data_IF_409411378305
#
_entry.id   IF_409411378305
#
_cell.length_a   1.000
_cell.length_b   1.000
_cell.length_c   1.000
_cell.angle_alpha   90.00
_cell.angle_beta   90.00
_cell.angle_gamma   90.00
#
_symmetry.space_group_name_H-M   'P 1'
#
loop_
_entity.id
_entity.type
_entity.pdbx_description
1 polymer ?
#
# COMPACT_ATOMS: atom_id res chain seq x y z
N UNK A 1 -6.63 -6.94 7.75
CA UNK A 1 -5.56 -8.15 7.80
C UNK A 1 -5.17 -7.64 8.84
N UNK A 2 -5.08 -9.30 9.85
CA UNK A 2 -4.34 -8.18 11.27
C UNK A 2 -3.33 -9.48 11.36
N UNK A 3 -2.52 -9.03 11.29
CA UNK A 3 -1.16 -10.27 11.37
C UNK A 3 -0.04 -9.01 9.66
N UNK A 4 0.52 -10.43 9.63
CA UNK A 4 1.51 -9.81 8.31
C UNK A 4 1.39 -10.82 6.48
N UNK A 5 1.37 -9.93 5.91
CA UNK A 5 1.67 -10.68 4.88
C UNK A 5 3.08 -10.77 3.77
N UNK A 6 3.43 -11.79 4.31
CA UNK A 6 4.75 -12.02 3.93
C UNK A 6 5.12 -12.30 2.60
N UNK A 7 6.27 -12.50 1.68
CA UNK A 7 6.54 -12.57 0.54
C UNK A 7 6.17 -14.19 -0.38
N UNK A 8 5.63 -13.77 -1.04
CA UNK A 8 4.71 -14.94 -2.34
C UNK A 8 3.01 -14.69 -1.56
N UNK A 9 2.73 -13.59 -0.94
CA UNK A 9 1.43 -14.00 -0.57
C UNK A 9 0.44 -12.85 -1.02
N UNK A 10 -0.32 -12.88 -1.81
CA UNK A 10 -0.73 -11.86 -2.21
C UNK A 10 -2.51 -11.63 -2.10
N UNK A 11 -3.16 -10.40 -1.60
CA UNK A 11 -3.89 -9.62 -1.05
C UNK A 11 -4.85 -8.96 -2.16
N UNK A 12 -5.81 -9.54 -2.67
CA UNK A 12 -6.81 -8.60 -3.38
C UNK A 12 -7.84 -7.70 -3.04
N UNK A 13 -8.76 -6.84 -3.53
CA UNK A 13 -9.73 -6.31 -2.64
C UNK A 13 -9.84 -5.22 -3.89
N UNK A 14 -11.88 -5.17 -3.71
CA UNK A 14 -12.38 -4.40 -4.70
C UNK A 14 -12.15 -2.97 -4.43
N UNK A 15 -11.76 -2.89 -3.31
CA UNK A 15 -11.63 -1.57 -1.94
C UNK A 15 -10.52 -1.32 -1.45
N UNK A 16 -10.49 -0.47 -0.24
CA UNK A 16 -9.49 -0.27 0.44
C UNK A 16 -9.03 -2.22 0.62
N UNK A 17 -7.23 -2.41 1.33
CA UNK A 17 -6.51 -3.03 2.22
C UNK A 17 -5.90 -2.50 3.49
N UNK A 18 -6.29 -2.36 4.25
CA UNK A 18 -5.42 -2.44 5.66
C UNK A 18 -5.29 -3.92 6.35
N UNK A 19 -3.29 -3.60 6.49
CA UNK A 19 -2.60 -4.65 7.16
C UNK A 19 -2.13 -3.88 8.68
N UNK A 20 -2.69 -4.62 9.48
CA UNK A 20 -2.30 -4.39 10.99
C UNK A 20 -0.83 -5.13 10.84
N UNK A 21 -0.12 -4.95 10.56
CA UNK A 21 1.35 -6.21 10.37
C UNK A 21 1.94 -5.36 9.20
N UNK A 22 2.89 -6.39 9.24
CA UNK A 22 4.05 -5.89 7.89
C UNK A 22 3.25 -6.32 6.66
N UNK A 23 3.42 -5.55 5.66
CA UNK A 23 3.36 -5.84 4.01
C UNK A 23 4.69 -6.16 3.30
N UNK A 24 4.81 -7.15 2.94
CA UNK A 24 5.95 -7.60 2.92
C UNK A 24 5.57 -8.45 0.71
N UNK A 25 4.43 -8.87 0.76
CA UNK A 25 4.05 -9.51 -0.18
C UNK A 25 3.51 -8.50 -1.80
N UNK A 26 2.58 -9.33 -1.91
CA UNK A 26 1.81 -7.98 -2.90
C UNK A 26 0.47 -7.90 -2.56
N UNK A 27 -0.22 -6.49 -2.74
CA UNK A 27 -1.20 -6.18 -2.71
C UNK A 27 -1.76 -5.70 -3.55
N UNK A 28 -3.16 -5.71 -3.93
CA UNK A 28 -4.04 -5.48 -5.05
C UNK A 28 -5.42 -4.74 -4.55
N UNK A 29 -5.32 -3.61 -4.53
CA UNK A 29 -6.77 -2.54 -4.21
C UNK A 29 -7.70 -2.35 -5.18
N UNK A 30 -8.29 -1.78 -4.95
CA UNK A 30 -9.48 -1.16 -6.27
C UNK A 30 -9.44 -1.85 -7.71
N UNK A 31 -9.79 -3.48 -6.93
CA UNK A 31 -9.11 -3.98 -8.41
C UNK A 31 -10.65 -4.58 -9.17
N UNK A 32 -11.49 -3.73 -9.09
CA UNK A 32 -12.78 -3.00 -9.85
C UNK A 32 -12.49 -1.96 -10.32
N UNK A 33 -11.03 -1.52 -10.71
CA UNK A 33 -10.87 0.18 -11.30
C UNK A 33 -11.15 1.29 -10.59
N UNK A 34 -11.44 0.97 -9.11
CA UNK A 34 -11.65 2.06 -8.38
C UNK A 34 -9.72 2.68 -7.85
N UNK A 35 -10.13 3.74 -8.08
CA UNK A 35 -8.54 4.75 -8.18
C UNK A 35 -8.65 5.70 -6.93
N UNK A 36 -9.52 5.17 -6.36
CA UNK A 36 -9.51 6.45 -4.78
C UNK A 36 -9.22 4.98 -3.94
N UNK A 37 -8.88 3.69 -4.71
CA UNK A 37 -8.76 3.05 -2.96
C UNK A 37 -6.95 2.98 -2.37
N UNK A 38 -7.14 2.68 -1.71
CA UNK A 38 -5.78 2.53 -0.80
C UNK A 38 -5.47 1.46 0.34
N UNK A 39 -4.14 1.42 0.45
CA UNK A 39 -3.39 0.81 0.62
C UNK A 39 -2.65 0.69 1.97
N UNK A 40 -2.55 0.22 3.66
CA UNK A 40 -2.32 0.90 4.70
C UNK A 40 -1.57 -0.38 5.52
N UNK A 41 -0.42 0.07 5.56
CA UNK A 41 0.34 -0.82 6.58
C UNK A 41 1.35 -0.25 7.75
N UNK A 42 1.56 -0.93 9.12
CA UNK A 42 2.42 -0.98 10.24
C UNK A 42 3.61 -1.17 9.59
N UNK A 43 4.29 -1.41 8.47
CA UNK A 43 5.34 -1.44 8.09
C UNK A 43 5.19 -1.95 7.11
N UNK A 44 5.81 -1.44 5.61
CA UNK A 44 5.22 -1.58 4.42
C UNK A 44 6.78 -1.45 3.97
N UNK A 45 7.02 -2.81 3.07
CA UNK A 45 8.02 -3.12 2.25
C UNK A 45 7.06 -4.36 1.20
N UNK A 46 6.62 -3.58 0.73
CA UNK A 46 5.64 -4.33 -0.30
C UNK A 46 6.63 -4.86 -1.67
N UNK A 47 6.38 -6.29 -2.10
CA UNK A 47 7.13 -6.51 -3.36
C UNK A 47 6.12 -5.83 -4.61
N UNK A 48 5.03 -5.79 -4.60
CA UNK A 48 4.47 -4.95 -5.23
C UNK A 48 2.88 -4.74 -4.81
N UNK A 49 2.67 -3.07 -5.12
CA UNK A 49 1.24 -2.68 -4.90
C UNK A 49 0.40 -2.58 -5.98
N UNK A 50 -0.93 -3.01 -6.02
CA UNK A 50 -1.17 -2.23 -8.08
C UNK A 50 -2.99 -1.82 -6.91
N UNK A 51 -2.85 -0.27 -7.37
CA UNK A 51 -4.33 0.25 -7.13
C UNK A 51 -5.32 0.62 -8.53
N UNK A 52 -6.48 0.10 -8.81
CA UNK A 52 -6.53 0.04 -9.67
C UNK A 52 -5.51 -0.79 -10.93
N UNK A 53 -5.34 0.20 -12.23
CA UNK A 53 -4.86 -0.35 -13.23
C UNK A 53 -3.46 -0.39 -12.89
N UNK A 54 -2.90 0.91 -12.18
CA UNK A 54 -1.61 1.03 -11.34
C UNK A 54 -0.55 0.40 -10.65
N UNK A 55 0.30 -0.46 -11.31
CA UNK A 55 1.34 -1.10 -10.50
C UNK A 55 2.84 -0.24 -9.84
N UNK A 56 2.95 -0.04 -8.59
CA UNK A 56 4.28 0.17 -8.16
C UNK A 56 4.83 -1.33 -7.61
N UNK A 57 6.03 -0.77 -7.67
CA UNK A 57 7.30 -1.77 -7.68
C UNK A 57 8.20 -1.73 -6.38
N UNK A 58 8.49 -1.70 -5.86
CA UNK A 58 9.50 -1.12 -4.79
C UNK A 58 10.94 -1.25 -5.57
N UNK A 59 11.80 -0.52 -5.53
CA UNK A 59 13.17 -0.37 -5.77
C UNK A 59 14.59 -1.32 -5.96
N UNK A 60 14.66 -1.68 -7.09
CA UNK A 60 15.67 -2.66 -6.65
C UNK A 60 16.90 -2.95 -5.49
N UNK A 61 17.23 -1.40 -5.36
CA UNK A 61 18.12 -1.25 -4.21
C UNK A 61 17.57 -1.41 -2.46
N UNK A 62 18.04 -1.90 -1.88
CA UNK A 62 17.78 -1.97 -0.18
C UNK A 62 17.87 -0.45 -0.45
N UNK A 63 16.47 0.06 0.45
CA UNK A 63 16.24 1.12 1.11
C UNK A 63 16.57 0.80 2.28
N UNK A 64 17.93 1.36 2.82
CA UNK A 64 18.44 1.53 4.45
C UNK A 64 16.76 1.04 5.26
N UNK A 65 16.98 0.13 6.22
CA UNK A 65 15.57 -0.10 7.08
C UNK A 65 14.99 1.25 7.77
N UNK A 66 14.15 1.49 7.02
CA UNK A 66 12.89 2.65 7.68
C UNK A 66 12.59 2.54 8.83
N UNK A 67 12.22 3.04 9.53
CA UNK A 67 11.61 2.80 10.82
C UNK A 67 10.17 2.00 10.65
N UNK A 68 10.32 1.22 11.66
CA UNK A 68 8.79 0.21 11.47
C UNK A 68 7.59 1.34 11.41
N UNK A 69 7.00 2.34 10.86
CA UNK A 69 6.26 3.31 10.84
C UNK A 69 4.91 2.82 9.68
N UNK A 70 3.64 3.21 10.31
CA UNK A 70 2.88 3.28 9.48
C UNK A 70 2.77 3.73 8.15
N UNK A 71 2.41 3.37 7.00
CA UNK A 71 2.59 3.94 5.81
C UNK A 71 0.92 3.71 5.10
N UNK A 72 0.85 4.59 4.07
CA UNK A 72 -0.46 4.66 3.58
C UNK A 72 -0.01 4.65 1.83
N UNK A 73 -0.61 4.05 0.86
CA UNK A 73 -0.19 3.96 -0.30
C UNK A 73 -1.66 4.06 -1.19
N UNK A 74 -1.68 5.77 -2.24
CA UNK A 74 -2.62 5.78 -2.37
C UNK A 74 -2.12 5.95 -3.99
N UNK A 75 -3.15 6.18 -5.25
CA UNK A 75 -2.99 6.56 -6.15
C UNK A 75 -3.48 8.19 -6.31
N UNK A 76 -2.12 8.53 -6.78
CA UNK A 76 -2.61 10.22 -7.90
C UNK A 76 -2.02 10.53 -8.83
N UNK A 77 -2.41 11.25 -9.79
CA UNK A 77 -1.40 11.59 -11.11
C UNK A 77 -1.22 10.15 -11.74
N UNK A 78 -2.28 9.12 -11.53
CA UNK A 78 -1.58 7.74 -12.37
C UNK A 78 -0.42 7.37 -11.71
N UNK A 79 -0.08 7.70 -10.40
CA UNK A 79 1.41 7.16 -9.66
C UNK A 79 0.95 6.71 -8.39
N UNK A 80 1.52 6.04 -8.09
CA UNK A 80 1.26 5.75 -6.74
C UNK A 80 2.50 5.99 -5.68
N UNK A 81 2.02 6.98 -4.87
CA UNK A 81 2.75 7.20 -3.89
C UNK A 81 2.76 6.55 -1.92
N UNK A 82 3.70 6.64 -1.43
CA UNK A 82 3.52 5.87 -0.36
C UNK A 82 4.26 7.00 0.64
N UNK A 83 3.38 7.28 1.73
CA UNK A 83 4.08 8.57 2.60
C UNK A 83 3.63 7.95 3.64
N UNK A 84 4.12 8.59 4.90
CA UNK A 84 3.72 7.89 6.45
C UNK A 84 2.33 8.15 6.75
N UNK A 85 1.62 7.49 7.86
CA UNK A 85 0.27 7.52 7.82
C UNK A 85 0.15 8.56 8.65
N UNK A 86 -0.24 9.88 8.44
CA UNK A 86 -0.74 11.12 9.41
C UNK A 86 -1.86 11.59 9.05
N UNK A 87 -2.52 12.47 10.09
CA UNK A 87 -3.56 13.09 9.94
C UNK A 87 -4.19 14.01 8.48
N UNK A 88 -3.11 14.30 8.22
CA UNK A 88 -3.36 15.32 7.00
C UNK A 88 -3.54 14.63 5.28
N UNK A 89 -2.54 13.59 5.65
CA UNK A 89 -2.44 12.99 4.43
C UNK A 89 -4.11 12.02 4.60
N UNK A 90 -4.52 11.66 5.85
CA UNK A 90 -5.62 11.08 5.20
C UNK A 90 -6.90 12.18 5.15
N UNK A 91 -6.71 13.14 5.53
CA UNK A 91 -7.50 14.06 4.93
C UNK A 91 -7.33 14.52 3.10
N UNK A 92 -6.28 14.48 2.64
CA UNK A 92 -6.42 15.05 1.39
C UNK A 92 -6.84 13.04 0.43
N UNK A 93 -6.65 12.22 0.85
CA UNK A 93 -7.47 11.19 0.61
C UNK A 93 -9.05 11.14 0.52
N UNK A 94 -9.33 11.54 -0.38
CA UNK A 94 -11.12 11.23 -0.25
C UNK A 94 -11.44 9.75 -0.11
N UNK A 95 -12.01 10.18 1.58
CA UNK A 95 -13.03 8.78 1.95
C UNK A 95 -14.15 8.81 1.21
#
# INVERSE_FOLDING_TARGET
IIGDVNHGARVVSKGNIIVLGALKGNAFAGATGNTNSFVVALDMRPMQIRIADTIARSPDKPVKEESKEAKIAFLEDGNIYIEPLTKSVLQDISL
#
